data_IF_677121837567
#
_entry.id   IF_677121837567
#
_cell.length_a   1.000
_cell.length_b   1.000
_cell.length_c   1.000
_cell.angle_alpha   90.00
_cell.angle_beta   90.00
_cell.angle_gamma   90.00
#
_symmetry.space_group_name_H-M   'P 1'
#
loop_
_entity.id
_entity.type
_entity.pdbx_description
1 polymer ?
#
# COMPACT_ATOMS: atom_id res chain seq x y z
N UNK A 1 37.84 -4.21 -0.46
CA UNK A 1 36.92 -3.82 -1.80
C UNK A 1 36.26 -2.36 -1.61
N UNK A 2 36.25 -1.37 -2.26
CA UNK A 2 35.56 -0.04 -1.88
C UNK A 2 33.62 -0.94 -2.52
N UNK A 3 32.90 -0.26 -2.08
CA UNK A 3 31.20 -0.89 -2.20
C UNK A 3 31.37 0.20 -3.47
N UNK A 4 31.84 -0.49 -4.58
CA UNK A 4 30.67 0.05 -6.20
C UNK A 4 29.73 0.68 -5.44
N UNK A 5 30.06 2.13 -5.55
CA UNK A 5 28.51 2.83 -5.67
C UNK A 5 27.49 2.38 -6.25
N UNK A 6 26.44 2.02 -6.10
CA UNK A 6 25.36 1.34 -7.02
C UNK A 6 24.80 2.72 -7.28
N UNK A 7 24.88 3.30 -9.02
CA UNK A 7 24.24 4.15 -9.69
C UNK A 7 22.57 4.41 -9.29
N UNK A 8 21.95 5.51 -8.98
CA UNK A 8 21.01 5.49 -8.55
C UNK A 8 20.02 5.47 -9.65
N UNK A 9 18.85 4.12 -9.35
CA UNK A 9 18.31 4.18 -10.33
C UNK A 9 16.70 4.92 -10.17
N UNK A 10 16.98 6.06 -10.95
CA UNK A 10 15.69 6.99 -11.20
C UNK A 10 14.46 5.94 -11.50
N UNK A 11 13.53 5.84 -11.21
CA UNK A 11 12.62 5.54 -11.87
C UNK A 11 11.90 6.17 -12.95
N UNK A 12 11.26 5.11 -14.16
CA UNK A 12 10.31 5.79 -14.89
C UNK A 12 8.69 5.73 -14.48
N UNK A 13 8.56 6.68 -14.60
CA UNK A 13 6.70 6.38 -13.97
C UNK A 13 6.03 6.54 -15.48
N UNK A 14 4.93 5.42 -15.23
CA UNK A 14 4.15 4.91 -16.93
C UNK A 14 2.87 5.40 -16.57
N UNK A 15 1.75 6.07 -17.27
CA UNK A 15 0.62 5.90 -16.89
C UNK A 15 0.26 4.50 -17.32
N UNK A 16 -0.98 3.93 -16.70
CA UNK A 16 -1.77 2.85 -17.14
C UNK A 16 -3.31 3.44 -16.97
N UNK A 17 -3.39 3.18 -18.32
CA UNK A 17 -5.21 3.15 -18.68
C UNK A 17 -5.77 2.51 -17.40
N UNK A 18 -7.35 2.84 -16.95
CA UNK A 18 -8.03 2.14 -16.02
C UNK A 18 -8.48 0.68 -16.72
N UNK A 19 -8.63 -0.71 -16.16
CA UNK A 19 -9.03 -1.70 -16.37
C UNK A 19 -10.66 -2.03 -16.59
N UNK A 20 -10.50 -2.33 -17.71
CA UNK A 20 -12.24 -3.07 -17.98
C UNK A 20 -13.08 -3.35 -17.05
N UNK A 21 -12.19 -4.41 -16.07
CA UNK A 21 -13.02 -4.78 -14.82
C UNK A 21 -11.73 -4.90 -13.86
N UNK A 22 -12.07 -4.85 -12.21
CA UNK A 22 -11.21 -5.12 -11.40
C UNK A 22 -11.57 -6.46 -10.50
N UNK A 23 -11.05 -7.27 -9.67
CA UNK A 23 -11.26 -8.53 -8.82
C UNK A 23 -10.86 -7.66 -7.34
N UNK A 24 -11.70 -7.73 -6.61
CA UNK A 24 -11.27 -7.08 -5.44
C UNK A 24 -11.68 -8.39 -4.17
N UNK A 25 -10.13 -8.53 -3.84
CA UNK A 25 -10.05 -9.50 -2.45
C UNK A 25 -10.70 -8.95 -1.33
N UNK A 26 -11.72 -9.94 -0.66
CA UNK A 26 -12.36 -10.10 0.94
C UNK A 26 -11.12 -10.22 2.05
N UNK A 27 -10.41 -11.19 1.61
CA UNK A 27 -9.23 -11.42 2.20
C UNK A 27 -8.01 -10.76 2.55
N UNK A 28 -7.67 -9.78 1.95
CA UNK A 28 -6.76 -8.57 1.62
C UNK A 28 -6.30 -8.49 3.17
N UNK A 29 -6.38 -8.29 4.13
CA UNK A 29 -6.78 -8.13 5.38
C UNK A 29 -5.65 -9.40 6.06
N UNK A 30 -4.78 -9.68 6.68
CA UNK A 30 -4.07 -10.18 7.67
C UNK A 30 -4.65 -10.03 8.81
N UNK A 31 -5.49 -11.74 9.00
CA UNK A 31 -6.33 -12.07 10.44
C UNK A 31 -8.14 -10.72 10.15
N UNK A 32 -8.15 -10.68 9.00
CA UNK A 32 -9.85 -10.44 8.98
C UNK A 32 -10.13 -10.64 7.22
N UNK A 33 -11.17 -11.37 7.43
CA UNK A 33 -12.38 -11.63 5.93
C UNK A 33 -13.23 -10.93 6.18
N UNK A 34 -13.43 -9.61 4.83
CA UNK A 34 -14.73 -9.14 5.13
C UNK A 34 -15.76 -9.95 4.42
N UNK A 35 -16.83 -9.46 4.63
CA UNK A 35 -18.03 -10.25 4.56
C UNK A 35 -18.54 -9.51 2.99
N UNK A 36 -19.00 -9.58 1.97
CA UNK A 36 -19.30 -8.83 0.55
C UNK A 36 -20.89 -8.35 1.45
N UNK A 37 -20.59 -6.92 0.79
CA UNK A 37 -21.49 -5.64 1.43
C UNK A 37 -22.74 -5.57 0.28
N UNK A 38 -22.48 -6.24 -1.28
CA UNK A 38 -23.00 -5.82 -2.56
C UNK A 38 -23.31 -7.29 -2.84
N UNK A 39 -24.02 -7.16 -3.90
CA UNK A 39 -24.60 -8.57 -4.83
C UNK A 39 -24.52 -8.33 -6.61
N UNK A 40 -24.61 -9.62 -6.85
CA UNK A 40 -24.15 -9.51 -8.13
C UNK A 40 -25.26 -8.61 -9.11
N UNK A 41 -24.81 -7.67 -10.28
CA UNK A 41 -25.87 -6.94 -10.50
C UNK A 41 -25.97 -5.36 -10.19
N UNK A 42 -25.15 -5.02 -8.67
CA UNK A 42 -25.43 -3.65 -8.29
C UNK A 42 -24.21 -2.98 -8.69
N UNK A 43 -24.97 -1.81 -8.57
CA UNK A 43 -24.12 -0.56 -9.40
C UNK A 43 -23.64 -0.20 -8.03
N UNK A 44 -21.87 0.39 -8.13
CA UNK A 44 -21.22 0.76 -7.08
C UNK A 44 -20.39 2.02 -7.84
N UNK A 45 -20.40 3.10 -6.52
CA UNK A 45 -19.28 4.05 -6.87
C UNK A 45 -17.75 4.15 -6.48
N UNK A 46 -16.99 4.65 -7.24
CA UNK A 46 -15.50 4.69 -6.18
C UNK A 46 -15.58 4.93 -5.47
N UNK A 47 -15.11 4.12 -4.39
CA UNK A 47 -14.69 4.64 -2.47
C UNK A 47 -16.01 4.12 -2.04
N UNK A 48 -16.72 3.25 -2.88
CA UNK A 48 -18.16 2.67 -1.85
C UNK A 48 -17.65 1.38 -1.42
N UNK A 49 -18.36 1.30 0.31
CA UNK A 49 -17.89 -0.02 0.62
C UNK A 49 -18.42 -1.14 0.15
N UNK A 50 -17.72 -1.94 -0.04
CA UNK A 50 -18.38 -3.74 -1.09
C UNK A 50 -17.79 -4.41 -0.12
N UNK A 51 -17.00 -4.65 0.81
CA UNK A 51 -16.70 -5.63 1.99
C UNK A 51 -16.20 -5.20 3.19
N UNK A 52 -16.96 -5.61 4.39
CA UNK A 52 -16.38 -5.31 5.91
C UNK A 52 -16.35 -6.48 6.42
N UNK A 53 -15.48 -6.70 7.58
CA UNK A 53 -15.25 -7.80 8.36
C UNK A 53 -15.73 -7.22 9.71
N UNK A 54 -15.74 -8.05 10.90
CA UNK A 54 -16.27 -7.72 12.38
C UNK A 54 -15.41 -6.95 12.69
N UNK A 55 -13.47 -6.70 12.77
CA UNK A 55 -12.83 -5.79 13.02
C UNK A 55 -13.18 -4.48 12.35
N UNK A 56 -14.13 -4.51 11.72
CA UNK A 56 -14.11 -2.86 10.98
C UNK A 56 -13.31 -2.11 9.65
N UNK A 57 -12.50 -3.57 9.86
CA UNK A 57 -11.89 -3.56 8.55
C UNK A 57 -12.80 -3.60 7.39
N UNK A 58 -12.49 -2.76 5.87
CA UNK A 58 -13.09 -2.15 4.31
C UNK A 58 -12.60 -2.41 3.76
N UNK A 59 -13.47 -3.32 2.57
CA UNK A 59 -13.02 -3.57 1.18
C UNK A 59 -13.85 -2.54 0.79
N UNK A 60 -13.02 -1.21 -0.42
CA UNK A 60 -13.97 -0.39 -1.19
C UNK A 60 -13.73 -0.66 -2.50
N UNK A 61 -14.92 -0.34 -3.53
CA UNK A 61 -14.50 -0.58 -4.92
C UNK A 61 -13.61 0.98 -5.50
N UNK A 62 -12.39 0.48 -6.55
CA UNK A 62 -11.42 0.79 -6.87
C UNK A 62 -11.65 1.38 -7.45
N UNK A 63 -12.77 0.83 -8.75
CA UNK A 63 -13.59 1.53 -9.86
C UNK A 63 -14.82 1.84 -9.55
N UNK A 64 -16.14 2.90 -10.82
CA UNK A 64 -17.02 2.70 -10.41
C UNK A 64 -17.56 1.97 -11.30
N UNK A 65 -19.04 1.27 -11.30
CA UNK A 65 -19.43 0.00 -12.27
C UNK A 65 -20.23 -0.29 -11.82
N UNK A 66 -20.53 -1.80 -12.61
CA UNK A 66 -21.42 -3.13 -11.89
C UNK A 66 -21.19 -4.06 -11.40
N UNK A 67 -21.28 -4.48 -10.24
CA UNK A 67 -20.96 -5.90 -9.59
C UNK A 67 -20.94 -6.94 -10.68
N UNK A 68 -20.35 -7.72 -11.00
CA UNK A 68 -20.08 -8.59 -12.13
C UNK A 68 -20.40 -10.06 -11.29
N UNK A 69 -19.56 -10.18 -10.46
CA UNK A 69 -19.79 -11.69 -9.70
C UNK A 69 -19.70 -11.13 -8.00
N UNK A 70 -20.01 -11.95 -7.17
CA UNK A 70 -19.22 -11.82 -5.54
C UNK A 70 -19.54 -13.49 -5.16
N UNK A 71 -18.05 -13.48 -5.06
CA UNK A 71 -17.75 -14.51 -4.61
C UNK A 71 -17.72 -15.10 -2.82
N UNK A 72 -16.66 -15.96 -1.66
CA UNK A 72 -16.38 -15.92 -0.78
C UNK A 72 -15.45 -15.41 -0.39
N UNK A 73 -14.63 -14.89 -1.17
CA UNK A 73 -12.95 -14.33 -1.12
C UNK A 73 -12.91 -13.48 -2.12
N UNK A 74 -13.72 -12.97 -2.97
CA UNK A 74 -13.26 -11.98 -3.55
C UNK A 74 -14.82 -11.65 -4.45
N UNK A 75 -14.52 -10.34 -4.95
CA UNK A 75 -15.82 -9.93 -6.37
C UNK A 75 -15.03 -8.86 -7.16
N UNK A 76 -16.38 -9.17 -8.56
CA UNK A 76 -15.49 -8.69 -9.71
C UNK A 76 -16.63 -7.73 -9.87
N UNK A 77 -16.04 -5.82 -10.45
CA UNK A 77 -16.40 -4.92 -10.88
C UNK A 77 -16.44 -4.80 -12.44
N UNK A 78 -17.01 -4.87 -12.86
CA UNK A 78 -16.72 -4.03 -14.55
C UNK A 78 -16.53 -2.58 -14.22
N UNK A 79 -15.87 -2.50 -14.85
CA UNK A 79 -15.79 -0.70 -14.81
C UNK A 79 -16.39 -0.17 -15.70
N UNK A 80 -17.18 1.24 -15.58
CA UNK A 80 -18.34 1.84 -16.30
C UNK A 80 -17.09 2.59 -17.38
N UNK A 81 -15.90 3.08 -16.51
CA UNK A 81 -15.14 4.03 -17.16
C UNK A 81 -15.96 5.75 -16.94
N UNK A 82 -16.82 5.94 -16.04
CA UNK A 82 -16.99 7.05 -15.68
C UNK A 82 -16.57 7.96 -14.58
N UNK A 83 -15.80 6.82 -13.64
CA UNK A 83 -15.08 7.20 -12.86
C UNK A 83 -15.79 7.77 -11.21
N UNK A 84 -17.10 7.47 -11.61
CA UNK A 84 -17.93 8.27 -10.10
C UNK A 84 -18.01 8.11 -9.27
N UNK A 85 -17.31 9.33 -8.20
CA UNK A 85 -16.75 8.87 -6.50
C UNK A 85 -18.24 8.91 -6.17
N UNK A 86 -17.73 8.08 -4.80
CA UNK A 86 -18.79 7.96 -3.43
C UNK A 86 -18.41 9.62 -2.91
N UNK A 87 -19.08 10.19 -2.59
CA UNK A 87 -18.94 11.59 -1.88
C UNK A 87 -19.49 11.70 -0.75
N UNK A 88 -19.78 10.44 0.14
CA UNK A 88 -20.08 10.66 1.71
C UNK A 88 -18.83 10.57 2.37
N UNK A 89 -17.95 10.28 1.75
CA UNK A 89 -16.45 11.14 2.51
C UNK A 89 -15.82 12.30 1.80
N UNK A 90 -16.35 13.20 3.03
CA UNK A 90 -15.83 15.01 2.05
C UNK A 90 -14.10 14.71 2.34
N UNK A 91 -13.42 15.53 1.46
CA UNK A 91 -11.89 15.73 2.14
C UNK A 91 -11.71 16.81 2.85
N UNK A 92 -10.44 16.31 3.48
CA UNK A 92 -10.03 17.65 4.55
C UNK A 92 -9.18 18.90 4.10
N UNK A 93 -9.98 20.18 3.44
CA UNK A 93 -8.79 20.93 3.52
C UNK A 93 -7.69 21.31 4.20
N UNK A 94 -8.49 21.52 5.54
CA UNK A 94 -7.14 21.57 6.26
C UNK A 94 -7.39 20.50 7.70
N UNK A 95 -6.16 19.96 8.18
CA UNK A 95 -6.20 19.24 9.44
C UNK A 95 -6.45 20.22 10.27
N UNK A 96 -6.20 20.80 10.72
CA UNK A 96 -6.61 22.67 11.98
C UNK A 96 -7.63 22.60 12.19
N UNK A 97 -8.71 22.43 10.82
CA UNK A 97 -10.00 22.65 10.95
C UNK A 97 -11.08 21.73 11.52
N UNK A 98 -10.31 20.03 11.56
CA UNK A 98 -11.31 19.12 11.45
C UNK A 98 -10.97 18.34 13.20
N UNK A 99 -12.68 17.94 13.40
CA UNK A 99 -12.35 17.57 14.63
C UNK A 99 -11.53 16.18 14.58
N UNK A 100 -10.69 15.91 15.91
CA UNK A 100 -9.91 15.23 15.75
C UNK A 100 -10.02 13.58 15.85
N UNK A 101 -11.25 13.36 16.57
CA UNK A 101 -12.00 12.30 17.23
C UNK A 101 -12.67 11.41 15.89
N UNK A 102 -13.88 12.15 15.08
CA UNK A 102 -14.87 11.56 14.10
C UNK A 102 -13.54 11.39 12.96
N UNK A 103 -12.41 11.59 13.28
CA UNK A 103 -11.87 11.43 11.65
C UNK A 103 -10.68 10.40 12.30
N UNK A 104 -10.37 10.16 13.32
CA UNK A 104 -9.73 9.16 14.10
C UNK A 104 -10.47 7.67 13.86
N UNK A 105 -12.11 7.83 14.27
CA UNK A 105 -13.23 6.64 14.05
C UNK A 105 -12.53 5.99 13.03
N UNK A 106 -12.57 6.92 11.65
CA UNK A 106 -12.93 6.80 10.32
C UNK A 106 -12.08 6.40 9.69
N UNK A 107 -10.42 6.54 10.32
CA UNK A 107 -9.47 5.41 9.79
C UNK A 107 -9.22 4.45 9.13
N UNK A 108 -9.72 3.69 10.29
CA UNK A 108 -9.79 2.03 10.45
C UNK A 108 -10.95 1.71 9.24
N UNK A 109 -11.67 2.27 9.32
CA UNK A 109 -12.96 2.08 7.90
C UNK A 109 -12.36 2.13 6.53
N UNK A 110 -11.19 3.19 6.37
CA UNK A 110 -10.57 3.16 4.82
C UNK A 110 -10.11 2.60 4.14
N UNK A 111 -9.81 1.26 4.80
CA UNK A 111 -8.91 -0.41 4.22
C UNK A 111 -7.60 0.16 3.97
N UNK A 112 -7.05 1.05 5.28
CA UNK A 112 -5.71 1.07 5.40
C UNK A 112 -4.75 0.02 5.99
N UNK A 113 -3.85 -0.61 5.49
CA UNK A 113 -2.89 -1.37 5.77
C UNK A 113 -1.59 -1.00 7.19
N UNK A 114 -1.58 -1.27 7.47
CA UNK A 114 0.21 -0.84 8.45
C UNK A 114 0.85 -2.30 7.51
N UNK A 115 2.66 -2.21 7.99
CA UNK A 115 3.09 -2.82 7.16
C UNK A 115 3.23 -4.43 7.51
N UNK A 116 2.23 -5.03 8.22
CA UNK A 116 2.21 -6.10 8.54
C UNK A 116 0.64 -6.52 7.88
N UNK A 117 0.80 -5.70 6.92
CA UNK A 117 -0.29 -6.19 5.72
C UNK A 117 -1.54 -6.21 7.36
N UNK A 118 -1.65 -5.81 8.82
CA UNK A 118 -2.63 -5.91 9.00
C UNK A 118 -4.04 -4.79 8.73
N UNK A 119 -5.44 -4.93 9.17
CA UNK A 119 -5.65 -3.65 8.87
C UNK A 119 -5.39 -2.74 10.06
N UNK A 120 -5.76 -1.32 9.95
CA UNK A 120 -5.70 0.07 11.11
C UNK A 120 -6.52 -0.59 12.29
N UNK A 121 -6.14 -0.92 13.44
CA UNK A 121 -7.12 -1.27 14.57
C UNK A 121 -8.04 0.04 14.85
N UNK A 122 -8.95 -0.79 15.30
CA UNK A 122 -9.97 0.38 15.40
C UNK A 122 -10.32 1.36 16.91
N UNK A 123 -9.00 1.52 17.53
CA UNK A 123 -8.25 1.93 18.47
C UNK A 123 -7.25 2.21 18.00
N UNK A 124 -6.85 3.52 17.69
CA UNK A 124 -5.70 4.30 17.73
C UNK A 124 -4.60 4.53 18.56
N UNK A 125 -5.45 4.92 19.51
CA UNK A 125 -4.48 5.14 20.86
C UNK A 125 -4.83 4.30 21.98
N UNK A 126 -4.02 4.25 22.87
CA UNK A 126 -2.74 5.09 23.04
C UNK A 126 -1.76 4.87 21.83
N UNK A 127 -0.92 5.45 21.26
CA UNK A 127 -0.07 5.27 19.72
C UNK A 127 1.32 5.72 20.78
N UNK A 128 2.52 4.56 20.98
CA UNK A 128 3.50 4.72 21.57
C UNK A 128 4.88 4.64 20.77
N UNK A 129 4.21 4.56 19.30
CA UNK A 129 5.35 4.75 18.22
C UNK A 129 4.24 4.56 16.68
N UNK A 130 4.79 5.84 16.03
CA UNK A 130 4.41 5.93 14.90
C UNK A 130 5.96 5.74 13.75
N UNK A 131 5.36 4.82 13.18
CA UNK A 131 6.81 4.48 11.77
C UNK A 131 6.81 4.08 10.38
N UNK A 132 7.79 4.95 9.25
CA UNK A 132 7.70 4.38 8.60
C UNK A 132 8.69 3.50 8.02
N UNK A 133 8.88 2.49 7.23
CA UNK A 133 10.12 1.49 7.22
C UNK A 133 10.05 1.50 5.44
N UNK A 134 11.22 2.00 4.66
CA UNK A 134 11.95 2.07 3.70
C UNK A 134 12.51 0.90 2.90
N UNK A 135 12.68 -0.42 3.20
CA UNK A 135 13.23 -1.59 3.66
C UNK A 135 13.64 -2.53 2.30
N UNK A 136 12.40 -2.27 0.95
CA UNK A 136 13.31 -2.91 -0.06
C UNK A 136 13.14 -1.73 -1.35
N UNK A 137 14.14 -2.49 -2.44
CA UNK A 137 14.52 -1.54 -3.56
C UNK A 137 12.80 -1.19 -3.91
N UNK A 138 11.81 -2.23 -3.79
CA UNK A 138 10.70 -1.46 -4.13
C UNK A 138 10.13 -0.07 -3.41
N UNK A 139 10.36 -0.07 -2.01
CA UNK A 139 10.06 0.47 -1.10
C UNK A 139 10.74 1.94 -1.76
N UNK A 140 11.94 2.21 -1.53
CA UNK A 140 13.08 3.29 -2.30
C UNK A 140 12.36 3.60 -3.15
N UNK A 141 11.87 2.95 -4.70
CA UNK A 141 11.50 3.41 -6.06
C UNK A 141 10.13 3.98 -6.03
N UNK A 142 8.89 3.39 -5.05
CA UNK A 142 7.81 4.07 -4.44
C UNK A 142 8.17 5.66 -3.71
N UNK A 143 8.93 5.65 -2.53
CA UNK A 143 9.55 6.76 -2.19
C UNK A 143 10.06 8.11 -2.93
N UNK A 144 10.80 7.49 -3.74
CA UNK A 144 11.52 8.50 -5.21
C UNK A 144 10.31 9.11 -5.61
N UNK A 145 8.92 8.58 -5.87
CA UNK A 145 8.10 8.87 -6.82
C UNK A 145 6.97 9.86 -5.96
N UNK A 146 6.64 9.34 -4.54
CA UNK A 146 5.28 9.93 -4.12
C UNK A 146 6.18 10.64 -2.38
N UNK A 147 7.03 10.89 -2.50
CA UNK A 147 8.10 11.25 -0.96
C UNK A 147 6.91 11.67 0.20
N UNK A 148 6.63 13.38 -1.22
CA UNK A 148 5.65 13.97 -0.69
C UNK A 148 4.33 13.35 0.31
N UNK A 149 3.42 12.62 -0.46
CA UNK A 149 2.24 11.89 -0.41
C UNK A 149 2.68 10.57 1.15
N UNK A 150 3.76 10.23 1.21
CA UNK A 150 4.31 9.61 1.78
C UNK A 150 4.49 9.92 3.16
N UNK A 151 5.17 11.10 2.99
CA UNK A 151 5.76 11.95 4.39
C UNK A 151 4.36 12.60 4.70
N UNK A 152 3.94 13.22 3.52
CA UNK A 152 2.71 14.10 4.25
C UNK A 152 1.49 13.15 5.23
N UNK A 153 1.38 12.01 4.51
CA UNK A 153 0.56 10.96 5.09
C UNK A 153 0.77 10.59 6.96
N UNK A 154 2.48 10.17 6.96
CA UNK A 154 3.16 10.31 8.42
C UNK A 154 2.67 11.26 9.24
N UNK A 155 2.75 12.51 9.11
CA UNK A 155 3.11 14.17 9.27
C UNK A 155 1.68 14.00 9.73
N UNK A 156 0.38 14.02 8.58
CA UNK A 156 -0.47 14.29 9.34
C UNK A 156 -1.26 13.20 10.19
N UNK A 157 -1.44 11.81 10.42
CA UNK A 157 -1.23 10.95 11.09
C UNK A 157 -0.64 11.15 12.59
N UNK A 158 1.29 11.45 12.64
CA UNK A 158 1.35 11.92 13.82
C UNK A 158 0.70 13.02 14.23
N UNK A 159 0.28 13.98 13.55
CA UNK A 159 -0.14 15.26 14.47
C UNK A 159 -1.61 15.07 14.83
N UNK A 160 -2.10 13.81 14.33
CA UNK A 160 -3.52 13.22 14.71
C UNK A 160 -3.74 12.55 16.01
N UNK A 161 -2.37 11.75 16.21
CA UNK A 161 -2.12 10.69 17.09
C UNK A 161 -1.15 10.94 18.41
N UNK A 162 -0.10 11.64 18.23
CA UNK A 162 0.57 11.99 18.80
C UNK A 162 1.31 11.12 19.65
N UNK A 163 1.72 10.37 18.46
CA UNK A 163 2.95 9.45 18.99
C UNK A 163 4.15 9.62 19.96
N UNK A 164 4.57 8.90 21.34
CA UNK A 164 5.31 9.21 22.03
C UNK A 164 6.59 9.15 21.20
N UNK A 165 6.55 8.43 20.01
CA UNK A 165 7.96 8.58 19.20
C UNK A 165 7.96 8.21 17.57
N UNK A 166 8.42 9.25 17.19
CA UNK A 166 8.15 8.88 15.70
C UNK A 166 9.13 8.52 14.76
N UNK A 167 9.31 7.53 13.90
CA UNK A 167 10.48 6.31 13.48
C UNK A 167 10.41 6.35 12.16
N UNK A 168 11.99 6.43 11.33
CA UNK A 168 11.92 5.86 10.09
C UNK A 168 12.96 4.79 10.21
N UNK A 169 12.46 3.71 9.74
CA UNK A 169 13.32 2.53 9.54
C UNK A 169 13.64 2.38 8.27
N UNK A 170 15.09 2.26 7.76
CA UNK A 170 15.67 2.18 6.66
C UNK A 170 16.81 1.38 6.52
N UNK A 171 16.77 0.08 4.96
CA UNK A 171 17.89 -0.12 5.28
C UNK A 171 19.19 -0.09 3.97
N UNK A 172 19.78 0.76 5.00
CA UNK A 172 21.10 1.63 3.93
C UNK A 172 21.68 0.89 3.18
N UNK A 173 22.35 -0.11 2.99
CA UNK A 173 22.33 -1.04 2.00
C UNK A 173 21.94 -0.89 0.67
N UNK A 174 20.22 -1.23 0.71
CA UNK A 174 19.34 -0.67 -0.62
C UNK A 174 19.29 0.88 -0.94
N UNK A 175 19.52 1.67 -0.04
CA UNK A 175 19.31 3.17 0.10
C UNK A 175 19.49 3.45 -0.94
N UNK A 176 19.71 4.37 -1.96
CA UNK A 176 20.40 5.31 -2.96
C UNK A 176 21.38 6.24 -2.03
N UNK A 177 21.92 6.75 -2.08
CA UNK A 177 23.09 7.80 -2.04
C UNK A 177 21.93 9.60 -1.63
N UNK A 178 21.09 9.68 -3.25
CA UNK A 178 20.03 10.76 -3.03
C UNK A 178 19.03 10.74 -2.45
N UNK A 179 18.60 9.58 -2.18
CA UNK A 179 17.34 9.19 -1.16
C UNK A 179 17.65 9.02 0.56
N UNK A 180 18.88 8.56 0.75
CA UNK A 180 19.39 8.93 1.80
C UNK A 180 19.34 9.74 2.60
N UNK A 181 19.84 11.13 1.82
CA UNK A 181 19.55 13.03 1.92
C UNK A 181 17.89 13.37 2.40
N UNK A 182 17.34 12.59 1.03
CA UNK A 182 15.85 12.68 1.37
C UNK A 182 15.77 12.07 2.82
N UNK A 183 15.96 10.84 3.00
CA UNK A 183 15.39 10.39 4.63
C UNK A 183 15.86 11.11 5.57
N UNK A 184 17.04 11.73 5.44
CA UNK A 184 17.66 12.20 6.84
C UNK A 184 16.94 13.80 6.82
N UNK A 185 15.79 14.29 5.87
CA UNK A 185 14.63 14.73 6.13
C UNK A 185 13.69 14.85 7.02
N UNK A 186 13.16 13.51 7.34
CA UNK A 186 12.24 12.93 8.19
C UNK A 186 12.46 13.53 9.33
N UNK A 187 11.17 13.91 10.06
CA UNK A 187 10.83 15.15 11.56
C UNK A 187 11.22 13.83 12.25
N UNK A 188 11.30 13.07 12.29
CA UNK A 188 11.97 11.68 13.94
C UNK A 188 13.17 11.00 14.00
N UNK A 189 13.19 10.37 14.08
CA UNK A 189 14.52 9.12 14.77
C UNK A 189 14.37 8.21 13.61
N UNK A 190 15.87 8.41 13.34
CA UNK A 190 16.07 7.32 12.43
C UNK A 190 16.61 6.22 12.72
N UNK A 191 16.57 5.02 12.20
CA UNK A 191 16.76 3.59 12.36
C UNK A 191 17.36 2.64 11.29
N UNK A 192 18.55 2.17 11.34
CA UNK A 192 19.46 1.08 10.61
C UNK A 192 18.19 -0.41 10.24
N UNK A 193 18.34 -0.68 9.52
CA UNK A 193 17.47 -2.38 9.52
C UNK A 193 18.10 -2.89 8.78
N UNK A 194 18.37 -4.27 9.03
CA UNK A 194 18.60 -5.35 7.16
C UNK A 194 17.38 -5.31 7.25
N UNK A 195 16.28 -5.52 5.75
CA UNK A 195 15.74 -5.37 5.53
C UNK A 195 15.21 -7.02 4.73
N UNK A 196 16.21 -7.43 4.58
CA UNK A 196 16.17 -9.45 4.96
C UNK A 196 15.85 -10.00 5.91
N UNK A 197 15.71 -9.26 7.27
CA UNK A 197 15.30 -9.68 8.47
C UNK A 197 14.23 -10.59 8.50
N UNK A 198 13.47 -11.77 8.25
CA UNK A 198 12.51 -12.01 8.27
C UNK A 198 11.30 -11.85 9.50
N UNK A 199 12.21 -12.10 10.63
CA UNK A 199 11.57 -11.35 12.16
C UNK A 199 11.36 -9.86 12.10
N UNK A 200 11.09 -9.02 11.14
CA UNK A 200 11.14 -7.63 11.09
C UNK A 200 10.08 -7.34 12.16
N UNK A 201 8.81 -7.68 11.98
CA UNK A 201 8.06 -7.60 12.88
C UNK A 201 8.21 -7.70 14.25
N UNK A 202 9.11 -8.68 15.10
CA UNK A 202 9.02 -9.55 16.30
C UNK A 202 10.52 -7.63 16.52
N UNK A 203 11.04 -7.84 15.62
CA UNK A 203 12.46 -6.86 16.05
C UNK A 203 11.93 -5.22 16.47
N UNK A 204 11.01 -4.91 15.24
CA UNK A 204 9.96 -3.58 15.62
C UNK A 204 9.54 -3.76 16.94
N UNK A 205 8.69 -4.74 17.25
CA UNK A 205 7.95 -5.02 18.47
C UNK A 205 9.14 -5.16 20.42
N UNK A 206 10.19 -5.38 19.54
CA UNK A 206 11.39 -5.54 20.58
C UNK A 206 10.81 -6.87 21.64
N UNK A 207 9.95 -7.95 21.17
CA UNK A 207 9.96 -9.42 21.53
C UNK A 207 8.87 -9.87 20.75
N UNK A 208 9.42 -11.41 21.02
CA UNK A 208 8.60 -11.90 19.91
C UNK A 208 6.42 -11.67 20.42
N UNK A 209 6.16 -11.90 18.97
CA UNK A 209 4.82 -11.56 19.14
C UNK A 209 3.81 -12.98 19.27
N UNK A 210 2.87 -13.09 19.93
CA UNK A 210 2.29 -14.26 20.04
C UNK A 210 1.10 -14.26 18.92
N UNK A 211 0.78 -15.82 18.58
CA UNK A 211 -0.07 -15.45 17.49
C UNK A 211 -1.60 -14.80 17.38
N UNK A 212 -1.77 -14.36 16.40
CA UNK A 212 -2.82 -13.00 16.38
C UNK A 212 -2.33 -12.01 17.24
N UNK A 213 -1.44 -11.82 17.53
CA UNK A 213 -1.22 -10.17 18.23
C UNK A 213 -0.98 -9.83 17.15
N UNK A 214 -0.60 -8.39 16.83
CA UNK A 214 -0.58 -7.37 15.13
C UNK A 214 0.21 -6.13 16.13
N UNK A 215 1.04 -5.62 15.21
CA UNK A 215 1.98 -4.34 15.78
C UNK A 215 1.16 -3.21 16.81
N UNK A 216 0.20 -3.41 15.54
CA UNK A 216 -1.59 -2.26 16.07
C UNK A 216 -1.52 -2.32 17.87
N UNK A 217 -1.42 -3.94 17.80
CA UNK A 217 -2.59 -4.18 19.40
C UNK A 217 -1.62 -3.60 20.66
N UNK A 218 -0.16 -3.48 20.36
CA UNK A 218 1.19 -3.33 21.19
C UNK A 218 1.09 -1.41 21.01
N UNK A 219 0.22 -0.76 20.22
CA UNK A 219 0.07 0.29 20.20
C UNK A 219 1.07 1.27 18.99
N UNK A 220 1.80 0.22 18.44
CA UNK A 220 3.21 0.25 17.27
C UNK A 220 2.27 0.54 16.09
N UNK A 221 1.93 1.83 15.23
CA UNK A 221 1.71 1.65 13.92
C UNK A 221 2.89 1.95 13.13
N UNK A 222 3.38 0.69 12.22
CA UNK A 222 4.13 0.46 11.43
C UNK A 222 3.59 0.77 9.87
N UNK A 223 4.13 1.91 8.93
CA UNK A 223 3.70 1.85 7.81
C UNK A 223 4.72 1.74 6.55
N UNK A 224 4.75 1.05 5.38
CA UNK A 224 4.81 1.33 3.76
C UNK A 224 5.09 2.25 3.80
N UNK A 225 6.23 2.82 2.55
CA UNK A 225 5.77 3.66 1.65
C UNK A 225 4.40 3.65 0.85
N UNK A 226 4.13 2.62 0.68
CA UNK A 226 2.42 2.45 -0.30
C UNK A 226 1.41 3.03 0.53
N UNK A 227 1.36 2.28 2.16
CA UNK A 227 0.24 2.66 3.12
C UNK A 227 0.49 4.16 3.67
N UNK A 228 1.89 4.41 3.87
CA UNK A 228 1.61 6.05 3.84
C UNK A 228 1.13 6.99 2.77
N UNK A 229 1.11 6.65 1.45
CA UNK A 229 0.75 7.39 0.38
C UNK A 229 -0.71 7.66 0.50
N UNK A 230 -1.38 5.85 1.09
CA UNK A 230 -2.81 6.20 1.24
C UNK A 230 -3.01 6.80 2.39
N UNK A 231 -2.36 6.86 3.23
CA UNK A 231 -2.77 7.38 3.90
C UNK A 231 -3.18 9.12 4.06
N UNK A 232 -2.06 9.80 2.85
CA UNK A 232 -2.17 10.91 2.66
C UNK A 232 -3.42 10.94 1.85
N UNK A 233 -3.86 10.04 0.80
CA UNK A 233 -5.24 10.11 0.35
C UNK A 233 -6.52 9.99 1.34
N UNK A 234 -6.25 9.11 1.86
CA UNK A 234 -7.78 9.18 3.11
C UNK A 234 -7.52 10.83 3.76
N UNK A 235 -6.67 11.45 4.03
CA UNK A 235 -6.65 11.98 4.95
C UNK A 235 -6.85 13.60 3.62
N UNK A 236 -6.59 13.84 3.06
CA UNK A 236 -6.59 14.55 2.80
C UNK A 236 -7.63 14.99 1.57
N UNK A 237 -7.55 13.72 0.43
CA UNK A 237 -8.47 13.62 -0.63
C UNK A 237 -10.02 12.94 0.00
N UNK A 238 -10.12 12.48 1.42
CA UNK A 238 -11.21 11.63 1.96
C UNK A 238 -11.28 10.50 0.88
N UNK A 239 -10.11 9.86 0.51
CA UNK A 239 -10.74 8.66 -0.56
C UNK A 239 -10.21 7.51 0.18
N UNK A 240 -10.73 6.24 0.17
CA UNK A 240 -10.55 5.21 0.98
C UNK A 240 -8.73 5.05 0.22
N UNK A 241 -8.44 3.19 0.71
CA UNK A 241 -7.51 2.82 -0.47
C UNK A 241 -8.00 2.05 -1.55
N UNK A 242 -7.66 3.08 -2.33
CA UNK A 242 -8.13 2.73 -3.92
C UNK A 242 -7.27 2.19 -4.96
N UNK A 243 -6.15 2.58 -4.50
CA UNK A 243 -5.08 3.16 -5.64
C UNK A 243 -3.59 2.69 -5.17
N UNK A 244 -2.94 1.75 -6.10
CA UNK A 244 -1.46 1.62 -5.63
C UNK A 244 -0.25 1.59 -6.45
N UNK A 245 0.45 2.26 -6.01
CA UNK A 245 1.96 2.07 -6.63
C UNK A 245 2.14 1.24 -6.66
N UNK A 246 2.87 0.81 -7.98
CA UNK A 246 3.45 -0.47 -8.25
C UNK A 246 4.58 -0.40 -9.23
N UNK A 247 5.69 -1.38 -8.08
CA UNK A 247 7.07 -1.21 -9.52
C UNK A 247 6.92 -2.44 -10.09
N UNK A 248 7.63 -1.48 -11.23
CA UNK A 248 7.95 -2.95 -12.49
C UNK A 248 9.47 -3.03 -12.77
N UNK A 249 10.06 -4.19 -12.14
CA UNK A 249 11.08 -4.40 -12.72
C UNK A 249 11.67 -5.31 -13.79
N UNK A 250 13.05 -5.04 -14.18
CA UNK A 250 13.63 -6.14 -15.37
C UNK A 250 14.52 -7.36 -14.61
N UNK A 251 14.77 -8.09 -15.15
CA UNK A 251 15.73 -8.99 -15.00
C UNK A 251 17.12 -8.27 -14.36
N UNK A 252 17.88 -7.57 -15.03
CA UNK A 252 18.65 -7.15 -15.42
C UNK A 252 18.82 -6.10 -14.25
N UNK A 253 18.05 -5.61 -13.18
CA UNK A 253 17.78 -4.76 -12.31
C UNK A 253 18.04 -3.11 -12.87
N UNK A 254 17.99 -2.92 -13.97
CA UNK A 254 18.90 -1.70 -14.59
C UNK A 254 17.48 -0.59 -14.85
N UNK A 255 16.30 -1.43 -14.58
CA UNK A 255 14.91 -0.61 -15.70
C UNK A 255 14.17 -0.52 -14.27
N UNK A 256 13.64 0.24 -13.81
CA UNK A 256 12.32 0.23 -12.76
C UNK A 256 11.37 1.37 -13.22
N UNK A 257 10.05 0.98 -13.51
CA UNK A 257 9.11 1.58 -13.85
C UNK A 257 8.24 1.77 -12.75
N UNK A 258 7.41 2.69 -12.64
CA UNK A 258 6.31 2.96 -11.30
C UNK A 258 5.09 3.03 -12.02
N UNK A 259 4.20 2.64 -11.76
CA UNK A 259 3.17 3.26 -12.24
C UNK A 259 1.78 3.09 -10.77
N UNK A 260 0.99 4.02 -11.08
CA UNK A 260 -0.46 3.96 -10.42
C UNK A 260 -1.35 3.38 -10.80
N UNK A 261 -2.02 2.05 -10.23
CA UNK A 261 -3.61 1.45 -10.35
C UNK A 261 -4.53 1.27 -9.43
N UNK A 262 -5.66 1.22 -10.12
CA UNK A 262 -6.64 0.84 -9.14
C UNK A 262 -6.57 -0.06 -8.25
N UNK A 263 -6.72 -0.84 -7.56
CA UNK A 263 -6.40 -2.25 -6.53
C UNK A 263 -7.32 -3.06 -7.69
N UNK A 264 -6.84 -4.32 -7.15
CA UNK A 264 -7.64 -5.32 -8.07
C UNK A 264 -6.93 -5.12 -9.91
N UNK A 265 -6.56 -4.42 -9.98
CA UNK A 265 -6.01 -4.28 -11.76
C UNK A 265 -5.28 -5.98 -11.83
N UNK A 266 -5.40 -6.43 -13.27
CA UNK A 266 -4.62 -7.52 -13.56
C UNK A 266 -3.34 -7.58 -13.59
N UNK A 267 -2.41 -8.49 -13.70
CA UNK A 267 -0.73 -8.30 -13.98
C UNK A 267 -0.86 -8.20 -15.45
N UNK A 268 -1.35 -8.95 -16.05
CA UNK A 268 -1.69 -8.68 -17.73
C UNK A 268 -2.46 -7.25 -18.44
N UNK A 269 -2.90 -6.33 -17.49
CA UNK A 269 -3.49 -5.76 -17.74
C UNK A 269 -2.12 -4.49 -17.73
N UNK A 270 -1.20 -4.36 -16.84
CA UNK A 270 -0.46 -3.41 -16.45
C UNK A 270 1.03 -3.65 -17.00
N UNK A 271 1.14 -5.08 -17.08
CA UNK A 271 2.31 -5.18 -18.46
C UNK A 271 2.10 -4.81 -19.48
N UNK A 272 0.48 -5.11 -20.26
CA UNK A 272 0.30 -4.60 -21.79
C UNK A 272 0.09 -3.05 -21.71
N UNK A 273 -0.25 -2.29 -20.47
CA UNK A 273 -0.27 -0.63 -20.44
C UNK A 273 0.95 -0.45 -20.57
N UNK A 274 1.93 -0.90 -19.71
CA UNK A 274 3.64 -0.46 -19.74
C UNK A 274 4.56 -1.01 -21.05
N UNK A 275 3.44 -1.56 -22.43
CA UNK A 275 4.35 -2.35 -23.12
C UNK A 275 5.18 -3.36 -22.85
N UNK A 276 5.39 -3.92 -22.00
CA UNK A 276 6.48 -4.95 -21.21
C UNK A 276 5.71 -6.73 -21.58
N UNK A 277 6.53 -7.39 -22.28
CA UNK A 277 6.40 -8.97 -22.41
C UNK A 277 7.80 -9.87 -21.51
N UNK A 278 6.84 -10.56 -21.04
CA UNK A 278 8.26 -11.62 -19.48
C UNK A 278 7.70 -12.83 -20.10
N UNK A 279 8.40 -14.29 -19.59
CA UNK A 279 7.69 -15.23 -20.24
C UNK A 279 7.75 -15.84 -18.75
N UNK A 280 8.22 -14.89 -18.30
CA UNK A 280 8.08 -14.94 -16.00
C UNK A 280 8.01 -13.52 -15.57
N UNK A 281 6.96 -13.94 -14.77
CA UNK A 281 6.38 -12.56 -14.03
C UNK A 281 6.54 -13.19 -12.20
N UNK A 282 7.44 -12.30 -11.58
CA UNK A 282 7.32 -12.90 -10.21
C UNK A 282 6.00 -11.83 -9.43
N UNK A 283 6.01 -11.90 -8.42
CA UNK A 283 4.98 -11.13 -7.46
C UNK A 283 6.23 -10.76 -6.15
N UNK A 284 6.65 -9.78 -6.22
CA UNK A 284 8.01 -9.61 -5.27
C UNK A 284 9.22 -9.35 -5.92
N UNK A 285 10.28 -9.83 -4.97
CA UNK A 285 11.74 -9.93 -5.68
C UNK A 285 12.16 -10.87 -6.09
N UNK A 286 13.59 -11.16 -7.11
CA UNK A 286 13.81 -12.48 -7.27
C UNK A 286 14.21 -13.29 -5.81
N UNK A 287 14.39 -12.84 -4.97
CA UNK A 287 14.80 -13.50 -3.72
C UNK A 287 13.70 -14.14 -3.17
N UNK A 288 12.77 -13.48 -2.69
CA UNK A 288 11.10 -13.87 -2.44
C UNK A 288 10.55 -14.06 -2.48
N UNK A 289 10.04 -13.60 -4.12
CA UNK A 289 8.88 -13.52 -4.83
C UNK A 289 8.78 -14.97 -5.27
N UNK A 290 7.17 -14.92 -5.31
CA UNK A 290 6.32 -15.91 -5.89
C UNK A 290 6.06 -15.84 -7.54
N UNK A 291 6.28 -17.24 -8.33
CA UNK A 291 6.10 -16.89 -9.98
C UNK A 291 4.47 -16.87 -9.84
N UNK A 292 4.18 -16.08 -10.42
CA UNK A 292 2.84 -15.54 -11.27
C UNK A 292 2.63 -16.56 -12.47
N UNK A 293 1.18 -17.47 -12.07
CA UNK A 293 1.62 -18.55 -12.97
C UNK A 293 0.07 -18.48 -13.98
N UNK A 294 -0.77 -17.49 -13.64
CA UNK A 294 -1.81 -17.08 -14.30
C UNK A 294 -1.68 -15.15 -14.17
N UNK A 295 -1.60 -14.71 -15.42
CA UNK A 295 -1.47 -13.18 -15.63
C UNK A 295 -2.54 -12.42 -15.25
N UNK A 296 -3.75 -12.56 -15.38
CA UNK A 296 -4.75 -12.77 -15.27
C UNK A 296 -5.11 -12.17 -13.19
N UNK A 297 -4.89 -13.12 -12.55
CA UNK A 297 -4.14 -12.34 -11.01
C UNK A 297 -4.30 -10.93 -10.58
N UNK A 298 -5.94 -10.40 -10.05
CA UNK A 298 -5.35 -9.34 -9.66
C UNK A 298 -3.99 -8.96 -8.73
N UNK A 299 -3.52 -7.57 -8.67
CA UNK A 299 -2.72 -7.26 -7.34
C UNK A 299 -4.38 -6.72 -6.16
N UNK A 300 -3.04 -7.23 -4.90
CA UNK A 300 -3.83 -7.77 -3.59
C UNK A 300 -3.02 -5.71 -3.04
N UNK A 301 -3.21 -5.42 -2.02
CA UNK A 301 -2.85 -4.15 -1.08
C UNK A 301 -1.38 -4.80 -0.90
N UNK A 302 -1.02 -5.84 -0.92
CA UNK A 302 0.78 -6.05 -0.95
C UNK A 302 1.76 -6.62 -1.82
N UNK A 303 1.19 -6.89 -2.96
CA UNK A 303 2.01 -6.86 -4.53
C UNK A 303 2.28 -5.27 -4.89
N UNK A 304 3.14 -4.52 -4.33
CA UNK A 304 3.97 -3.50 -4.88
C UNK A 304 5.00 -3.63 -5.60
N UNK A 305 5.52 -5.09 -6.01
CA UNK A 305 6.22 -5.52 -7.18
C UNK A 305 6.25 -6.47 -7.67
N UNK A 306 6.42 -6.17 -9.32
CA UNK A 306 6.57 -7.18 -10.13
C UNK A 306 7.82 -7.66 -11.06
N UNK A 307 8.47 -8.41 -10.55
CA UNK A 307 9.69 -8.83 -11.57
C UNK A 307 9.45 -9.27 -12.72
N UNK A 308 9.74 -9.18 -13.61
CA UNK A 308 9.99 -9.36 -15.08
C UNK A 308 11.26 -10.58 -15.26
N UNK A 309 11.03 -11.88 -15.68
CA UNK A 309 12.67 -12.63 -15.82
C UNK A 309 12.00 -12.85 -17.65
N UNK A 310 13.46 -12.97 -18.33
CA UNK A 310 13.76 -13.31 -19.52
C UNK A 310 12.87 -12.17 -20.71
N UNK A 311 12.29 -10.85 -20.35
CA UNK A 311 11.94 -10.31 -21.18
C UNK A 311 12.89 -9.10 -21.01
N UNK A 312 12.51 -8.26 -22.31
CA UNK A 312 13.26 -6.98 -22.91
C UNK A 312 12.59 -6.14 -22.04
#
# INVERSE_FOLDING_TARGET
>A
MPLALRRPLTPITAAIAPPSAVMLYLDDFCGALCQPLVRAGQRVRRGEPVGASSCGAQVHASVSGVVRAVGSSALVIENDGRDTPDRRIAPLACLEDVPREPLLQRLPQLGLLTYDLSPLPQKLQPCHALALAVLSDADFCLFQVFARQIFGGIRALATLLRPRRLLLYYDPKRAPAAETERLLKFPGELQTVDGRCPQLAQRLAGRSLERGVTLGDLGLLVFSPQGAAALWDAIYLGEPYLRMGVVIAGEKRRTRTVCTVPLGTSVAHILAQAHLSAPTVLLGSQETGRILRDPTTPLNKGDTLLTCLGGV
#
